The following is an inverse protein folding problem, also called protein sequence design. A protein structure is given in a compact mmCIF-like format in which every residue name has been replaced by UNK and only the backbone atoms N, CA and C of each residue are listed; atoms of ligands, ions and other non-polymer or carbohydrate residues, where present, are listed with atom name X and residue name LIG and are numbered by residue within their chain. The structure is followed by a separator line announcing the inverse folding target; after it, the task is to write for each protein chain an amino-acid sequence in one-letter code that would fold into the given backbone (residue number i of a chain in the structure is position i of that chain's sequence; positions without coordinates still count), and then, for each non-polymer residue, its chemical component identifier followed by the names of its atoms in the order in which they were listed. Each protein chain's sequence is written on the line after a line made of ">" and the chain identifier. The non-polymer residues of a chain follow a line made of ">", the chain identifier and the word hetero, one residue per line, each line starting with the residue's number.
data_IF_442346443322
#
_entry.id   IF_442346443322
#
_cell.length_a   1.000
_cell.length_b   1.000
_cell.length_c   1.000
_cell.angle_alpha   90.00
_cell.angle_beta   90.00
_cell.angle_gamma   90.00
#
_symmetry.space_group_name_H-M   'P 1'
#
loop_
_entity.id
_entity.type
_entity.pdbx_description
1 polymer ?
#
# COMPACT_ATOMS: atom_id res chain seq x y z
N UNK A 1 -18.11 -1.00 3.88
CA UNK A 1 -17.22 -1.58 2.86
C UNK A 1 -16.37 -0.87 2.43
N UNK A 2 -15.23 -0.64 1.94
CA UNK A 2 -14.58 0.39 0.88
C UNK A 2 -13.63 -0.33 -0.18
N UNK A 3 -13.20 0.57 -0.99
CA UNK A 3 -12.37 0.30 -2.08
C UNK A 3 -11.50 1.25 -1.94
N UNK A 4 -9.95 0.54 -1.36
CA UNK A 4 -9.10 1.91 -1.24
C UNK A 4 -8.05 1.21 -3.00
N UNK A 5 -7.60 2.34 -3.73
CA UNK A 5 -7.19 2.09 -4.91
C UNK A 5 -5.69 3.10 -5.25
N UNK A 6 -4.65 2.82 -5.47
CA UNK A 6 -3.78 3.53 -5.37
C UNK A 6 -2.71 2.85 -6.80
N UNK A 7 -1.69 4.01 -7.65
CA UNK A 7 -1.04 3.92 -8.31
C UNK A 7 0.54 3.38 -8.12
N UNK A 8 1.34 2.38 -8.10
CA UNK A 8 2.42 2.30 -7.21
C UNK A 8 4.00 2.13 -8.26
N UNK A 9 4.65 2.55 -7.98
CA UNK A 9 6.26 2.35 -8.94
C UNK A 9 7.41 1.81 -7.80
N UNK A 10 7.99 0.87 -8.02
CA UNK A 10 8.77 0.15 -7.34
C UNK A 10 9.86 -0.63 -8.23
N UNK A 11 11.15 0.12 -8.38
CA UNK A 11 12.05 0.01 -9.00
C UNK A 11 13.67 0.17 -8.54
N UNK A 12 14.04 -0.73 -8.86
CA UNK A 12 15.71 -0.43 -8.67
C UNK A 12 16.27 -1.96 -7.75
N UNK A 13 17.61 -1.68 -7.49
CA UNK A 13 18.21 -2.56 -5.83
C UNK A 13 17.99 -2.43 -4.89
N UNK A 14 18.03 -3.50 -4.03
CA UNK A 14 17.41 -3.33 -2.61
C UNK A 14 16.45 -2.54 -2.23
N UNK A 15 14.97 -2.09 -3.12
CA UNK A 15 14.05 -1.56 -3.18
C UNK A 15 13.36 -1.81 -1.44
N UNK A 16 13.75 -2.78 -0.86
CA UNK A 16 12.78 -2.70 0.60
C UNK A 16 11.33 -3.32 0.18
N UNK A 17 10.39 -2.71 1.17
CA UNK A 17 8.67 -3.23 1.08
C UNK A 17 7.94 -1.84 1.11
N UNK A 18 6.81 -1.86 -0.01
CA UNK A 18 5.70 -1.33 0.25
C UNK A 18 4.28 -2.04 0.88
N UNK A 19 3.92 -1.39 2.10
CA UNK A 19 2.89 -2.36 2.68
C UNK A 19 1.59 -1.07 3.10
N UNK A 20 0.93 -2.11 2.80
CA UNK A 20 -1.27 -1.16 2.81
C UNK A 20 -1.53 -1.91 3.99
N UNK A 21 -1.86 -0.83 4.95
CA UNK A 21 -2.24 -1.38 6.24
C UNK A 21 -3.96 -0.77 6.84
N UNK A 22 -4.46 -1.33 7.56
CA UNK A 22 -5.50 -0.39 8.15
C UNK A 22 -5.46 -0.76 9.47
N UNK A 23 -5.94 0.33 10.12
CA UNK A 23 -5.72 0.23 11.80
C UNK A 23 -6.85 0.31 12.50
N UNK A 24 -7.35 -0.42 13.43
CA UNK A 24 -8.84 -0.19 13.77
C UNK A 24 -9.19 -1.02 15.12
N UNK A 25 -9.95 -0.17 15.88
CA UNK A 25 -9.89 -0.58 17.57
C UNK A 25 -8.28 -0.38 18.00
N UNK A 26 -7.09 -0.06 17.56
CA UNK A 26 -5.85 -0.34 18.26
C UNK A 26 -4.97 -0.89 17.31
N UNK A 27 -5.48 -1.74 16.93
CA UNK A 27 -4.86 -3.70 15.96
C UNK A 27 -4.84 -2.60 14.60
N UNK A 28 -3.36 -3.34 14.13
CA UNK A 28 -3.13 -2.87 13.13
C UNK A 28 -2.53 -4.58 12.03
N UNK A 29 -3.67 -4.29 10.71
CA UNK A 29 -3.78 -5.21 9.68
C UNK A 29 -3.17 -4.72 8.81
N UNK A 30 -2.41 -5.83 8.00
CA UNK A 30 -1.87 -5.52 6.93
C UNK A 30 -2.37 -6.41 5.33
N UNK A 31 -3.23 -5.37 4.62
CA UNK A 31 -4.24 -6.04 3.58
C UNK A 31 -3.20 -6.62 2.48
N UNK A 32 -2.01 -5.92 2.24
CA UNK A 32 -1.02 -5.93 1.54
C UNK A 32 0.36 -5.93 1.70
N UNK A 33 1.28 -6.97 1.03
CA UNK A 33 2.60 -6.12 1.23
C UNK A 33 3.49 -6.48 -0.13
N UNK A 34 4.32 -5.76 -0.77
CA UNK A 34 5.00 -5.81 -2.28
C UNK A 34 6.70 -5.30 -1.84
N UNK A 35 7.46 -6.19 -2.42
CA UNK A 35 8.66 -6.47 -1.97
C UNK A 35 9.27 -6.82 -2.92
N UNK A 36 10.50 -5.49 -2.46
CA UNK A 36 11.43 -5.76 -4.09
C UNK A 36 11.39 -5.06 -5.20
N UNK A 37 12.28 -5.37 -6.30
CA UNK A 37 11.44 -4.98 -7.45
C UNK A 37 10.74 -5.39 -8.03
N UNK A 38 9.26 -4.35 -8.56
CA UNK A 38 7.92 -4.58 -9.24
C UNK A 38 8.29 -4.31 -11.11
N UNK A 39 9.41 -3.45 -11.30
CA UNK A 39 9.78 -3.60 -12.90
C UNK A 39 9.44 -1.83 -12.89
N UNK A 40 10.41 -1.17 -13.55
CA UNK A 40 10.08 0.02 -14.17
C UNK A 40 8.97 0.28 -14.76
N UNK A 41 8.08 0.29 -14.26
CA UNK A 41 6.25 0.82 -14.70
C UNK A 41 5.50 1.01 -13.61
N UNK A 42 4.63 1.80 -13.63
CA UNK A 42 3.60 2.21 -12.49
C UNK A 42 2.65 0.80 -12.17
N UNK A 43 2.12 0.22 -11.54
CA UNK A 43 1.15 -0.63 -11.40
C UNK A 43 0.09 -0.31 -10.33
N UNK A 44 -1.37 -0.51 -10.80
CA UNK A 44 -2.09 -0.26 -9.86
C UNK A 44 -3.05 -1.30 -9.62
N UNK A 45 -2.88 -1.05 -7.80
CA UNK A 45 -3.77 -2.09 -7.25
C UNK A 45 -5.12 -1.26 -6.56
N UNK A 46 -5.66 -2.43 -6.31
CA UNK A 46 -6.93 -2.03 -5.51
C UNK A 46 -7.49 -3.00 -4.78
N UNK A 47 -7.62 -2.82 -3.21
CA UNK A 47 -7.83 -3.52 -1.96
C UNK A 47 -9.38 -2.99 -1.00
N UNK A 48 -9.94 -4.49 -1.14
CA UNK A 48 -10.82 -4.14 -0.61
C UNK A 48 -10.80 -4.04 1.29
N UNK A 49 -11.79 -2.99 2.01
CA UNK A 49 -11.63 -2.89 2.89
C UNK A 49 -12.54 -2.96 3.69
N UNK A 50 -12.55 -4.33 5.08
CA UNK A 50 -13.78 -5.30 5.53
C UNK A 50 -13.32 -4.53 6.33
N UNK A 51 -13.45 -3.15 7.11
CA UNK A 51 -13.98 -3.00 8.85
C UNK A 51 -14.65 -3.08 9.39
N UNK A 52 -14.66 -3.08 10.59
CA UNK A 52 -15.38 -4.38 11.81
C UNK A 52 -16.21 -2.94 12.86
N UNK A 53 -14.78 -1.99 12.66
CA UNK A 53 -15.22 -0.91 13.66
C UNK A 53 -15.15 -0.30 13.07
N UNK A 54 -16.28 1.38 14.28
CA UNK A 54 -17.13 2.09 13.49
C UNK A 54 -16.30 3.32 12.82
N UNK A 55 -14.74 2.95 13.05
CA UNK A 55 -13.39 3.81 12.50
C UNK A 55 -12.47 3.48 12.17
N UNK A 56 -11.58 3.67 11.19
CA UNK A 56 -10.90 3.25 10.86
C UNK A 56 -9.60 4.24 10.34
N UNK A 57 -7.90 3.56 10.36
CA UNK A 57 -7.07 4.61 9.73
C UNK A 57 -6.54 3.98 8.71
N UNK A 58 -5.73 4.34 7.40
CA UNK A 58 -5.61 3.55 6.70
C UNK A 58 -4.01 4.07 6.12
N UNK A 59 -3.16 3.40 6.33
CA UNK A 59 -1.55 2.95 6.52
C UNK A 59 -0.90 2.81 5.51
N UNK A 60 -0.20 3.52 4.71
CA UNK A 60 1.03 2.81 3.64
C UNK A 60 2.05 3.45 4.42
N UNK A 61 2.91 1.89 4.48
CA UNK A 61 4.47 1.82 5.12
C UNK A 61 5.38 1.45 3.85
N UNK A 62 6.37 2.62 3.71
CA UNK A 62 7.09 2.01 2.69
C UNK A 62 8.48 1.67 3.97
N UNK A 63 9.60 0.92 3.67
CA UNK A 63 10.81 0.46 3.56
C UNK A 63 12.09 0.47 2.86
N UNK A 64 12.30 1.77 3.10
CA UNK A 64 13.59 1.57 1.95
C UNK A 64 15.01 0.19 2.73
N UNK A 65 15.45 -0.51 1.16
CA UNK A 65 16.18 -1.25 2.14
C UNK A 65 18.03 -0.16 1.99
N UNK A 66 19.15 -1.28 2.10
CA UNK A 66 20.29 -0.79 2.73
C UNK A 66 20.82 -0.25 1.34
N UNK A 67 20.32 0.74 0.58
CA UNK A 67 20.97 1.64 -0.37
C UNK A 67 20.24 2.70 -0.85
N UNK A 68 20.46 3.48 -1.89
CA UNK A 68 20.17 4.37 -2.64
C UNK A 68 19.45 4.25 -4.30
N UNK A 69 19.97 2.90 -4.87
CA UNK A 69 19.96 2.46 -6.02
C UNK A 69 18.48 1.95 -6.55
N UNK A 70 17.21 2.56 -5.48
CA UNK A 70 16.14 2.37 -5.66
C UNK A 70 15.05 3.34 -5.02
N UNK A 71 13.94 3.58 -5.49
CA UNK A 71 12.65 4.37 -4.85
C UNK A 71 11.47 3.64 -5.19
N UNK A 72 10.38 4.43 -4.33
CA UNK A 72 9.05 3.78 -4.07
C UNK A 72 8.18 4.58 -4.25
N UNK A 73 7.58 4.99 -4.96
CA UNK A 73 6.51 5.77 -5.59
C UNK A 73 5.19 5.75 -5.11
N UNK A 74 3.86 6.64 -4.92
CA UNK A 74 3.07 6.05 -5.18
C UNK A 74 2.30 7.40 -5.42
N UNK A 75 1.29 7.33 -6.22
CA UNK A 75 0.08 8.29 -6.54
C UNK A 75 -0.82 7.69 -7.24
N UNK A 76 -1.99 8.90 -7.00
CA UNK A 76 -2.92 8.63 -7.66
C UNK A 76 -4.30 7.78 -6.43
N UNK A 77 -3.61 7.96 -5.12
CA UNK A 77 -4.78 7.70 -4.29
C UNK A 77 -6.42 7.98 -4.24
N UNK A 78 -7.27 6.81 -3.58
CA UNK A 78 -8.71 7.14 -3.56
C UNK A 78 -9.26 5.90 -2.74
N UNK A 79 -10.03 6.73 -1.89
CA UNK A 79 -11.16 6.08 -1.27
C UNK A 79 -12.11 5.74 -1.45
N UNK A 80 -13.00 5.08 -2.13
CA UNK A 80 -14.30 5.00 -2.40
C UNK A 80 -15.36 3.97 -1.76
N UNK A 81 -16.79 4.61 -1.23
CA UNK A 81 -17.38 3.37 -0.48
C UNK A 81 -17.98 2.02 -1.62
N UNK A 82 -17.85 0.76 -1.01
CA UNK A 82 -18.31 -0.08 -1.50
C UNK A 82 -17.49 -1.49 -2.15
N UNK A 83 -17.81 -1.63 -2.93
CA UNK A 83 -16.31 -3.08 -3.61
C UNK A 83 -15.33 -2.47 -4.01
N UNK A 84 -14.12 -3.16 -4.36
CA UNK A 84 -13.29 -3.38 -5.37
C UNK A 84 -13.83 -4.58 -6.53
#
# INVERSE_FOLDING_TARGET
>A
QYCLSAYFHMYGQQTGYLAFNIIQAGHKYTLKKYVGNHGNRWLHMRLSINSHAPTFQFEMEGHTGSGYHSDIAIDDLSVTHGHC
#
